data_IF_909475687913
#
_entry.id   IF_909475687913
#
_cell.length_a   1.000
_cell.length_b   1.000
_cell.length_c   1.000
_cell.angle_alpha   90.00
_cell.angle_beta   90.00
_cell.angle_gamma   90.00
#
_symmetry.space_group_name_H-M   'P 1'
#
loop_
_entity.id
_entity.type
_entity.pdbx_description
1 polymer ?
#
# COMPACT_ATOMS: atom_id res chain seq x y z
N UNK A 1 20.94 6.63 -71.64
CA UNK A 1 20.95 6.74 -70.09
C UNK A 1 19.46 5.94 -69.22
N UNK A 2 19.74 5.34 -68.42
CA UNK A 2 18.89 4.52 -67.29
C UNK A 2 17.72 4.61 -67.68
N UNK A 3 16.94 3.26 -67.44
CA UNK A 3 15.66 3.13 -66.27
C UNK A 3 16.09 1.70 -66.00
N UNK A 4 16.73 1.62 -65.01
CA UNK A 4 16.59 -0.01 -64.17
C UNK A 4 15.30 -0.18 -63.57
N UNK A 5 14.03 -0.97 -63.78
CA UNK A 5 13.06 -0.96 -62.79
C UNK A 5 13.58 -1.96 -61.60
N UNK A 6 13.27 -1.68 -60.28
CA UNK A 6 13.20 -3.05 -59.49
C UNK A 6 12.07 -4.09 -58.81
N UNK A 7 12.84 -5.39 -58.83
CA UNK A 7 12.23 -6.50 -58.42
C UNK A 7 11.15 -5.56 -56.92
N UNK A 8 10.22 -6.07 -57.31
CA UNK A 8 8.31 -5.94 -56.90
C UNK A 8 7.99 -7.10 -56.17
N UNK A 9 8.17 -8.34 -56.62
CA UNK A 9 7.28 -9.39 -56.34
C UNK A 9 8.36 -10.60 -55.31
N UNK A 10 8.30 -10.15 -53.75
CA UNK A 10 9.37 -11.07 -53.32
C UNK A 10 8.67 -10.47 -51.69
N UNK A 11 7.20 -10.17 -51.28
CA UNK A 11 7.01 -10.41 -49.76
C UNK A 11 7.39 -11.84 -49.05
N UNK A 12 8.31 -11.50 -47.67
CA UNK A 12 8.74 -12.79 -47.31
C UNK A 12 7.53 -13.07 -46.63
N UNK A 13 7.16 -14.37 -46.48
CA UNK A 13 7.15 -15.12 -45.69
C UNK A 13 6.60 -14.43 -43.93
N UNK A 14 5.80 -13.54 -43.52
CA UNK A 14 6.16 -13.72 -42.23
C UNK A 14 5.05 -14.72 -41.50
N UNK A 15 6.13 -15.63 -40.81
CA UNK A 15 5.27 -16.30 -39.59
C UNK A 15 3.86 -15.53 -39.02
N UNK A 16 2.64 -15.85 -38.54
CA UNK A 16 1.86 -16.02 -37.95
C UNK A 16 2.13 -15.53 -36.62
N UNK A 17 1.97 -13.96 -35.79
CA UNK A 17 2.43 -13.93 -35.04
C UNK A 17 1.96 -14.89 -33.88
N UNK A 18 2.45 -15.61 -33.24
CA UNK A 18 2.68 -16.65 -32.39
C UNK A 18 1.69 -15.72 -30.93
N UNK A 19 0.34 -16.03 -30.60
CA UNK A 19 0.64 -15.34 -29.73
C UNK A 19 0.77 -15.87 -28.22
N UNK A 20 2.07 -14.73 -27.71
CA UNK A 20 2.51 -14.59 -26.84
C UNK A 20 1.59 -14.47 -25.72
N UNK A 21 0.96 -15.75 -25.42
CA UNK A 21 0.08 -15.61 -23.34
C UNK A 21 1.13 -15.28 -22.97
N UNK A 22 1.00 -14.09 -22.46
CA UNK A 22 2.03 -13.12 -20.73
C UNK A 22 1.01 -13.87 -20.29
N UNK A 23 1.55 -14.80 -19.82
CA UNK A 23 1.27 -15.73 -18.48
C UNK A 23 1.61 -14.80 -17.62
N UNK A 24 0.65 -14.05 -16.68
CA UNK A 24 0.85 -12.90 -15.61
C UNK A 24 1.66 -14.22 -14.39
N UNK A 25 2.76 -13.82 -13.56
CA UNK A 25 3.93 -14.77 -13.50
C UNK A 25 2.99 -15.48 -11.95
N UNK A 26 1.81 -14.58 -11.61
CA UNK A 26 0.93 -15.50 -10.18
C UNK A 26 -0.06 -15.68 -11.03
N UNK A 27 -1.25 -15.83 -10.50
CA UNK A 27 -2.56 -16.27 -10.38
C UNK A 27 -3.44 -14.84 -8.54
N UNK A 28 -4.29 -14.30 -8.96
CA UNK A 28 -4.86 -14.26 -8.35
C UNK A 28 -5.28 -14.05 -6.85
N UNK A 29 -5.39 -15.73 -6.90
CA UNK A 29 -4.99 -16.07 -5.46
C UNK A 29 -3.87 -15.68 -4.34
N UNK A 30 -2.56 -15.92 -5.38
CA UNK A 30 -1.15 -15.57 -5.00
C UNK A 30 -1.24 -14.82 -4.75
N UNK A 31 -1.56 -13.59 -5.54
CA UNK A 31 -1.31 -11.67 -5.51
C UNK A 31 -1.96 -11.66 -3.98
N UNK A 32 -3.17 -12.00 -3.65
CA UNK A 32 -3.69 -11.51 -2.03
C UNK A 32 -3.36 -12.20 -1.14
N UNK A 33 -2.31 -13.82 -1.33
CA UNK A 33 -1.75 -14.09 -0.50
C UNK A 33 -0.64 -13.33 0.13
N UNK A 34 0.35 -12.80 -0.89
CA UNK A 34 1.53 -11.84 -1.18
C UNK A 34 1.01 -10.66 -0.14
N UNK A 35 -0.02 -10.14 -0.66
CA UNK A 35 0.06 -8.92 -0.47
C UNK A 35 -0.48 -8.84 1.19
N UNK A 36 -0.96 -10.37 1.52
CA UNK A 36 -1.89 -10.02 2.87
C UNK A 36 -0.26 -10.55 4.04
N UNK A 37 0.71 -11.68 3.01
CA UNK A 37 2.44 -11.23 3.89
C UNK A 37 2.59 -10.07 3.62
N UNK A 38 3.04 -9.23 3.06
CA UNK A 38 3.60 -8.12 3.21
C UNK A 38 3.01 -7.24 4.37
N UNK A 39 1.84 -7.12 4.10
CA UNK A 39 0.98 -6.01 5.40
C UNK A 39 1.04 -6.85 6.45
N UNK A 40 1.67 -8.44 7.13
CA UNK A 40 0.97 -8.80 7.96
C UNK A 40 3.12 -8.54 8.41
N UNK A 41 3.84 -8.60 7.79
CA UNK A 41 5.29 -7.96 7.89
C UNK A 41 5.25 -6.12 8.46
N UNK A 42 4.65 -5.81 7.66
CA UNK A 42 4.63 -4.28 7.89
C UNK A 42 4.02 -4.05 9.28
N UNK A 43 3.12 -4.32 9.44
CA UNK A 43 2.68 -4.51 10.59
C UNK A 43 3.53 -5.16 12.01
N UNK A 44 3.85 -6.12 11.81
CA UNK A 44 4.93 -6.68 12.62
C UNK A 44 6.27 -6.02 12.76
N UNK A 45 6.85 -5.06 11.29
CA UNK A 45 7.68 -4.23 11.73
C UNK A 45 7.69 -2.51 12.40
N UNK A 46 6.14 -2.32 12.27
CA UNK A 46 5.94 -1.02 13.16
C UNK A 46 5.50 -1.96 14.40
N UNK A 47 5.57 -2.80 14.94
CA UNK A 47 5.22 -3.50 16.62
C UNK A 47 6.52 -3.85 16.93
N UNK A 48 8.13 -4.17 16.27
CA UNK A 48 8.78 -4.02 16.91
C UNK A 48 10.04 -2.65 17.06
N UNK A 49 8.98 -1.56 16.32
CA UNK A 49 9.73 -0.14 16.52
C UNK A 49 8.76 0.85 17.16
N UNK A 50 8.26 0.35 18.57
CA UNK A 50 7.38 1.09 19.04
C UNK A 50 8.39 2.54 19.79
N UNK A 51 9.81 2.58 19.06
CA UNK A 51 10.36 3.89 20.00
C UNK A 51 9.64 4.95 18.71
N UNK A 52 8.80 4.59 17.30
CA UNK A 52 8.79 5.44 16.20
C UNK A 52 7.75 6.13 16.83
N UNK A 53 6.91 7.09 17.05
CA UNK A 53 5.72 8.08 17.57
C UNK A 53 4.71 8.10 16.28
N UNK A 54 3.42 7.92 15.76
CA UNK A 54 2.33 8.33 15.23
C UNK A 54 2.71 9.62 14.71
N UNK A 55 3.11 10.31 15.18
CA UNK A 55 3.50 12.02 15.26
C UNK A 55 4.00 12.14 14.01
N UNK A 56 5.76 11.55 14.09
CA UNK A 56 6.57 11.36 12.90
C UNK A 56 6.16 10.75 11.79
N UNK A 57 5.58 9.51 11.83
CA UNK A 57 5.25 9.21 10.76
C UNK A 57 4.24 9.69 10.12
N UNK A 58 3.18 10.51 10.57
CA UNK A 58 2.66 11.76 9.85
C UNK A 58 3.67 13.05 9.12
N UNK A 59 4.38 12.93 10.28
CA UNK A 59 4.91 14.02 9.57
C UNK A 59 5.57 13.73 8.15
N UNK A 60 6.18 12.56 8.02
CA UNK A 60 7.43 11.91 7.31
C UNK A 60 6.62 11.32 6.23
N UNK A 61 5.55 10.47 6.29
CA UNK A 61 5.02 9.72 5.20
C UNK A 61 3.54 10.06 4.86
N UNK A 62 3.06 10.67 5.69
CA UNK A 62 1.19 11.13 5.70
C UNK A 62 0.33 10.44 6.11
N UNK A 63 1.03 9.17 6.70
CA UNK A 63 0.22 8.34 7.15
C UNK A 63 0.50 7.60 8.71
N UNK A 64 -0.11 6.85 9.55
CA UNK A 64 0.68 6.04 10.27
C UNK A 64 -0.27 4.93 11.09
N UNK A 65 0.28 4.48 12.07
CA UNK A 65 -0.70 3.26 12.93
C UNK A 65 -2.53 3.28 12.51
N UNK A 66 -2.50 4.10 12.98
CA UNK A 66 -4.03 4.50 12.95
C UNK A 66 -4.44 5.08 11.60
N UNK A 67 -4.04 5.14 10.56
CA UNK A 67 -4.40 5.08 9.28
C UNK A 67 -4.56 4.00 8.53
N UNK A 68 -3.34 2.91 8.91
CA UNK A 68 -3.91 1.52 9.06
C UNK A 68 -4.85 1.08 9.40
N UNK A 69 -5.22 1.22 10.31
CA UNK A 69 -6.09 0.36 11.00
C UNK A 69 -7.77 1.09 10.76
N UNK A 70 -7.67 2.45 9.95
CA UNK A 70 -9.03 2.95 9.53
C UNK A 70 -8.96 1.95 8.16
N UNK A 71 -8.13 2.07 7.05
CA UNK A 71 -8.32 1.65 5.90
C UNK A 71 -8.53 -0.34 6.18
N UNK A 72 -8.10 -1.33 7.19
CA UNK A 72 -8.45 -2.07 7.75
C UNK A 72 -10.01 -2.27 7.94
N UNK A 73 -10.81 -1.46 9.03
CA UNK A 73 -12.13 -1.08 8.84
C UNK A 73 -12.62 -0.91 7.76
N UNK A 74 -12.42 0.10 6.76
CA UNK A 74 -13.20 0.43 5.55
C UNK A 74 -13.14 -0.57 4.74
N UNK A 75 -12.14 -1.19 4.72
CA UNK A 75 -12.20 -2.38 3.58
C UNK A 75 -12.93 -3.65 4.09
N UNK A 76 -13.36 -3.66 5.52
CA UNK A 76 -14.14 -5.17 6.15
C UNK A 76 -15.82 -4.28 5.87
N UNK A 77 -15.76 -2.91 6.23
CA UNK A 77 -17.14 -1.95 5.66
C UNK A 77 -17.45 -2.27 4.35
N UNK A 78 -16.50 -1.99 3.49
CA UNK A 78 -17.08 -2.96 1.68
C UNK A 78 -17.64 -3.63 1.31
N UNK A 79 -17.06 -4.74 2.37
CA UNK A 79 -17.38 -6.13 2.54
C UNK A 79 -18.30 -6.51 3.62
N UNK A 80 -19.39 -5.76 4.42
CA UNK A 80 -20.10 -5.81 5.20
C UNK A 80 -19.91 -6.52 6.52
N UNK A 81 -18.49 -6.45 6.75
CA UNK A 81 -18.26 -7.55 7.49
C UNK A 81 -17.99 -6.71 9.30
N UNK A 82 -18.60 -7.11 9.86
CA UNK A 82 -18.49 -5.82 11.08
C UNK A 82 -17.09 -6.10 11.80
N UNK A 83 -16.68 -5.08 11.78
CA UNK A 83 -15.51 -5.58 12.42
C UNK A 83 -15.29 -3.53 12.91
N UNK A 84 -15.15 -3.34 14.22
CA UNK A 84 -14.83 -2.31 14.97
C UNK A 84 -13.65 -1.75 14.93
N UNK A 85 -13.22 -0.22 15.07
CA UNK A 85 -12.39 0.23 14.77
C UNK A 85 -11.29 -0.24 15.96
N UNK A 86 -12.03 -0.49 17.64
CA UNK A 86 -10.92 -1.35 18.10
C UNK A 86 -10.53 -2.51 17.64
N UNK A 87 -11.22 -3.83 17.08
CA UNK A 87 -10.72 -4.88 16.74
C UNK A 87 -9.33 -4.99 15.71
N UNK A 88 -9.76 -3.29 14.85
CA UNK A 88 -8.90 -2.89 13.52
C UNK A 88 -7.86 -2.50 14.28
N UNK A 89 -7.46 -1.81 15.23
CA UNK A 89 -6.22 -1.01 16.06
C UNK A 89 -5.40 -2.24 16.86
N UNK A 90 -6.61 -3.10 17.63
CA UNK A 90 -5.86 -4.66 17.65
C UNK A 90 -5.34 -5.13 16.95
N UNK A 91 -5.46 -5.43 15.58
CA UNK A 91 -4.78 -6.15 14.50
C UNK A 91 -3.23 -5.32 14.44
N UNK A 92 -3.59 -3.94 14.11
CA UNK A 92 -2.16 -3.21 13.85
C UNK A 92 -1.52 -3.52 14.84
N UNK A 93 -1.67 -3.47 15.91
CA UNK A 93 -0.90 -2.58 18.03
C UNK A 93 -0.38 -4.12 17.99
N UNK A 94 -1.26 -5.05 18.09
CA UNK A 94 -0.65 -6.48 18.63
C UNK A 94 -1.02 -6.19 19.91
N UNK A 95 -2.05 -5.91 20.58
CA UNK A 95 -2.70 -5.68 21.40
C UNK A 95 -4.04 -4.33 21.31
N UNK A 96 -4.49 -4.36 22.70
CA UNK A 96 -5.23 -3.34 23.04
C UNK A 96 -5.11 -2.11 22.77
N UNK A 97 -5.54 -1.39 22.26
CA UNK A 97 -4.87 0.30 21.91
C UNK A 97 -4.98 1.45 23.06
N UNK A 98 -5.89 0.98 24.30
CA UNK A 98 -5.32 1.43 25.74
C UNK A 98 -4.51 1.08 26.29
N UNK A 99 -3.99 -0.07 26.23
CA UNK A 99 -2.65 -0.21 26.51
C UNK A 99 -1.41 -0.28 26.23
N UNK A 100 -1.58 -0.07 24.98
CA UNK A 100 -0.18 0.42 23.88
C UNK A 100 -0.38 2.06 24.71
N UNK A 101 -1.07 2.49 24.37
CA UNK A 101 -1.46 4.16 24.56
C UNK A 101 -0.77 4.46 26.07
N UNK A 102 -1.26 3.76 27.15
CA UNK A 102 -0.47 3.79 28.33
C UNK A 102 1.02 3.27 28.71
N UNK A 103 1.35 2.38 27.48
CA UNK A 103 2.69 1.51 27.64
C UNK A 103 3.62 2.64 26.93
N UNK A 104 3.26 2.98 25.61
CA UNK A 104 4.27 3.53 24.87
C UNK A 104 4.07 4.67 24.28
N UNK A 105 2.95 5.55 24.43
CA UNK A 105 2.91 6.67 23.28
C UNK A 105 3.52 7.99 24.11
N UNK A 106 4.47 8.38 23.81
CA UNK A 106 4.73 9.90 24.48
C UNK A 106 4.33 11.30 24.24
N UNK A 107 4.26 11.95 24.98
CA UNK A 107 3.67 13.57 24.94
C UNK A 107 4.60 14.05 23.61
N UNK A 108 4.22 14.65 22.80
CA UNK A 108 4.90 14.95 21.35
C UNK A 108 5.33 16.49 21.42
N UNK A 109 6.61 16.64 21.80
CA UNK A 109 7.52 17.70 21.69
C UNK A 109 6.71 18.63 20.71
N UNK A 110 6.61 19.74 21.00
CA UNK A 110 6.45 21.47 20.54
C UNK A 110 7.09 21.35 19.09
N UNK A 111 7.88 20.99 18.67
CA UNK A 111 8.52 20.76 17.46
C UNK A 111 7.89 19.87 16.41
N UNK A 112 7.64 18.87 16.75
CA UNK A 112 6.75 17.54 16.22
C UNK A 112 5.24 18.06 16.35
N UNK A 113 5.01 18.57 17.23
CA UNK A 113 3.27 19.42 16.94
C UNK A 113 3.04 20.20 16.24
N UNK A 114 4.48 21.77 15.60
CA UNK A 114 4.58 22.32 14.97
C UNK A 114 4.63 21.90 13.20
N UNK A 115 5.52 20.99 13.25
CA UNK A 115 5.47 20.09 12.36
C UNK A 115 4.74 19.43 11.60
N UNK A 116 3.57 18.77 12.53
CA UNK A 116 2.16 18.43 12.49
C UNK A 116 1.41 19.27 11.50
N UNK A 117 1.15 20.63 12.16
CA UNK A 117 0.31 21.81 12.03
C UNK A 117 1.11 22.45 10.78
N UNK A 118 1.64 22.25 10.24
CA UNK A 118 2.37 22.68 9.01
C UNK A 118 2.17 21.39 7.61
N UNK A 119 2.09 20.11 8.12
CA UNK A 119 2.54 19.05 7.46
C UNK A 119 1.06 18.63 7.13
N UNK A 120 -0.39 19.55 7.70
CA UNK A 120 -1.52 19.05 7.11
C UNK A 120 -1.99 19.44 6.29
N UNK A 121 -1.57 19.36 5.09
CA UNK A 121 -1.78 19.48 3.85
C UNK A 121 -2.53 18.28 3.02
N UNK A 122 -3.71 18.41 2.58
CA UNK A 122 -4.57 17.08 1.91
C UNK A 122 -4.06 15.73 1.52
N UNK A 123 -5.32 15.51 2.42
CA UNK A 123 -5.29 14.05 2.03
C UNK A 123 -5.51 13.14 0.76
N UNK A 124 -4.26 13.42 -0.27
CA UNK A 124 -4.47 12.65 -1.17
C UNK A 124 -5.67 11.86 -2.00
N UNK A 125 -6.16 11.93 -2.98
CA UNK A 125 -7.67 11.77 -2.93
C UNK A 125 -6.69 9.92 -3.92
N UNK A 126 -7.70 8.89 -2.79
CA UNK A 126 -7.21 7.74 -3.38
C UNK A 126 -8.30 7.64 -4.47
N UNK A 127 -8.07 7.97 -5.58
CA UNK A 127 -8.67 7.63 -6.65
C UNK A 127 -8.75 6.06 -6.52
N UNK A 128 -9.92 5.59 -6.29
CA UNK A 128 -10.30 3.96 -7.24
C UNK A 128 -10.23 3.77 -8.62
#
# INVERSE_FOLDING_TARGET
MRCALPNRFRLPWQPAATPELSVSPMNDQQRLELEAAAFRRLVAHLDSRKDVQNIDLMNLSGFCRNCLSKWYKAAADERQIDVSLDDAREVVYGMPYAEWKAQYQKEASADQQAAFAKGVNDPAPVKG
#
